data_IF_775846792547
#
_entry.id   IF_775846792547
#
_cell.length_a   1.000
_cell.length_b   1.000
_cell.length_c   1.000
_cell.angle_alpha   90.00
_cell.angle_beta   90.00
_cell.angle_gamma   90.00
#
_symmetry.space_group_name_H-M   'P 1'
#
loop_
_entity.id
_entity.type
_entity.pdbx_description
1 polymer ?
#
# COMPACT_ATOMS: atom_id res chain seq x y z
N UNK A 1 -20.46 -21.57 -74.28
CA UNK A 1 -20.99 -21.33 -72.93
C UNK A 1 -20.48 -22.09 -71.63
N UNK A 2 -20.82 -20.98 -70.88
CA UNK A 2 -20.21 -21.71 -69.32
C UNK A 2 -19.10 -20.54 -68.56
N UNK A 3 -19.85 -19.00 -68.17
CA UNK A 3 -19.23 -18.50 -67.67
C UNK A 3 -19.17 -18.69 -66.04
N UNK A 4 -17.98 -18.97 -64.96
CA UNK A 4 -18.57 -19.08 -63.78
C UNK A 4 -18.24 -18.00 -62.68
N UNK A 5 -18.81 -17.99 -61.89
CA UNK A 5 -19.57 -16.91 -61.01
C UNK A 5 -18.97 -16.80 -60.17
N UNK A 6 -17.79 -16.58 -59.66
CA UNK A 6 -17.01 -15.99 -58.29
C UNK A 6 -18.19 -15.32 -57.54
N UNK A 7 -18.76 -15.89 -56.24
CA UNK A 7 -19.41 -15.58 -54.94
C UNK A 7 -18.16 -14.96 -54.38
N UNK A 8 -18.21 -13.62 -53.92
CA UNK A 8 -17.43 -13.21 -52.94
C UNK A 8 -18.25 -12.94 -51.80
N UNK A 9 -18.02 -14.33 -50.37
CA UNK A 9 -18.72 -14.54 -49.25
C UNK A 9 -18.22 -12.72 -48.80
N UNK A 10 -19.43 -11.72 -48.80
CA UNK A 10 -19.52 -10.10 -47.78
C UNK A 10 -19.48 -10.64 -46.13
N UNK A 11 -18.10 -10.59 -45.54
CA UNK A 11 -17.70 -10.60 -44.22
C UNK A 11 -18.11 -9.39 -43.56
N UNK A 12 -19.50 -8.93 -44.20
CA UNK A 12 -20.43 -7.59 -43.65
C UNK A 12 -21.19 -7.54 -42.73
N UNK A 13 -21.82 -9.01 -42.35
CA UNK A 13 -22.96 -8.85 -40.99
C UNK A 13 -22.55 -9.14 -39.43
N UNK A 14 -21.22 -9.98 -40.09
CA UNK A 14 -20.81 -10.11 -38.41
C UNK A 14 -19.76 -9.07 -37.52
N UNK A 15 -19.27 -7.95 -38.48
CA UNK A 15 -18.77 -6.80 -37.85
C UNK A 15 -19.87 -6.09 -37.16
N UNK A 16 -20.67 -5.89 -37.47
CA UNK A 16 -22.16 -5.05 -36.75
C UNK A 16 -22.52 -5.73 -35.50
N UNK A 17 -22.44 -6.78 -34.98
CA UNK A 17 -22.80 -7.53 -34.00
C UNK A 17 -21.79 -7.16 -32.56
N UNK A 18 -20.28 -7.21 -33.04
CA UNK A 18 -19.36 -7.20 -32.16
C UNK A 18 -19.09 -5.88 -31.93
N UNK A 19 -19.33 -4.41 -32.39
CA UNK A 19 -19.42 -3.54 -32.27
C UNK A 19 -20.18 -3.44 -30.43
N UNK A 20 -21.27 -3.49 -30.23
CA UNK A 20 -21.90 -3.19 -28.98
C UNK A 20 -21.00 -3.80 -27.61
N UNK A 21 -20.24 -5.04 -28.28
CA UNK A 21 -19.73 -6.10 -27.38
C UNK A 21 -18.34 -5.14 -26.81
N UNK A 22 -17.69 -4.45 -27.78
CA UNK A 22 -16.93 -3.38 -27.94
C UNK A 22 -16.90 -2.44 -27.56
N UNK A 23 -18.16 -1.78 -27.13
CA UNK A 23 -17.90 -1.00 -26.64
C UNK A 23 -18.74 -0.80 -25.08
N UNK A 24 -19.20 -2.09 -24.74
CA UNK A 24 -19.91 -2.33 -23.39
C UNK A 24 -18.15 -2.77 -22.92
N UNK A 25 -17.34 -3.39 -23.33
CA UNK A 25 -16.02 -3.21 -22.72
C UNK A 25 -15.02 -2.06 -22.76
N UNK A 26 -15.56 -1.61 -23.61
CA UNK A 26 -14.52 0.43 -23.69
C UNK A 26 -15.31 1.13 -22.35
N UNK A 27 -16.49 0.75 -22.47
CA UNK A 27 -17.40 0.96 -21.20
C UNK A 27 -17.37 0.93 -19.72
N UNK A 28 -16.56 -0.67 -19.74
CA UNK A 28 -16.58 -1.01 -18.54
C UNK A 28 -15.19 -0.77 -18.34
N UNK A 29 -14.08 -0.59 -19.12
CA UNK A 29 -12.76 -0.25 -18.91
C UNK A 29 -12.80 0.94 -18.85
N UNK A 30 -13.50 1.99 -19.59
CA UNK A 30 -13.75 3.45 -18.76
C UNK A 30 -14.21 3.67 -17.67
N UNK A 31 -15.40 2.75 -16.72
CA UNK A 31 -15.85 2.87 -16.03
C UNK A 31 -14.96 2.26 -14.53
N UNK A 32 -13.98 1.15 -14.83
CA UNK A 32 -13.44 0.70 -14.11
C UNK A 32 -11.56 0.83 -14.19
N UNK A 33 -11.47 1.39 -15.41
CA UNK A 33 -9.87 1.67 -15.93
C UNK A 33 -9.40 2.98 -14.86
N UNK A 34 -9.81 4.14 -14.28
CA UNK A 34 -9.45 4.78 -13.19
C UNK A 34 -8.85 3.58 -11.86
N UNK A 35 -7.68 2.80 -12.50
CA UNK A 35 -7.17 2.47 -11.23
C UNK A 35 -5.77 3.75 -11.43
N UNK A 36 -6.38 4.00 -10.65
CA UNK A 36 -5.10 5.09 -9.59
C UNK A 36 -4.14 4.24 -9.62
N UNK A 37 -2.93 4.65 -10.12
CA UNK A 37 -1.42 4.38 -9.71
C UNK A 37 -1.15 4.44 -8.08
N UNK A 38 -1.69 2.37 -7.65
CA UNK A 38 -1.40 3.08 -6.42
C UNK A 38 0.61 3.03 -6.00
N UNK A 39 0.73 3.26 -7.01
CA UNK A 39 2.58 3.91 -6.51
C UNK A 39 2.60 5.47 -6.39
N UNK A 40 1.33 5.94 -6.56
CA UNK A 40 1.57 7.70 -5.91
C UNK A 40 1.86 7.56 -4.66
N UNK A 41 1.20 6.99 -4.11
CA UNK A 41 0.94 6.69 -2.53
C UNK A 41 2.63 6.36 -1.79
N UNK A 42 3.35 6.41 -2.39
CA UNK A 42 4.00 5.71 -1.79
C UNK A 42 5.73 5.51 -2.16
N UNK A 43 6.26 6.01 -1.94
CA UNK A 43 7.76 6.62 -2.74
C UNK A 43 8.86 5.40 -2.30
N UNK A 44 9.69 4.79 -2.79
CA UNK A 44 10.68 3.84 -2.95
C UNK A 44 11.84 5.50 -2.33
N UNK A 45 12.15 5.13 -0.25
CA UNK A 45 13.44 5.98 -0.46
C UNK A 45 14.77 5.23 -0.65
N UNK A 46 14.66 3.94 -0.36
CA UNK A 46 15.98 3.14 -0.20
C UNK A 46 15.43 1.76 -0.69
N UNK A 47 16.14 0.88 -0.64
CA UNK A 47 16.60 -0.73 -1.25
C UNK A 47 17.79 -1.08 -0.61
N UNK A 48 17.74 -2.67 0.30
CA UNK A 48 18.65 -3.23 0.73
C UNK A 48 18.47 -4.29 0.01
N UNK A 49 19.45 -5.44 0.67
CA UNK A 49 19.07 -6.84 0.94
C UNK A 49 18.17 -7.55 1.72
N UNK A 50 17.75 -6.77 2.88
CA UNK A 50 16.99 -6.83 3.41
C UNK A 50 15.96 -6.43 3.69
N UNK A 51 15.24 -5.79 2.66
CA UNK A 51 14.07 -5.01 2.08
C UNK A 51 13.72 -3.27 1.86
N UNK A 52 12.67 -2.62 1.97
CA UNK A 52 12.50 -1.82 1.23
C UNK A 52 12.75 -0.65 2.60
N UNK A 53 12.87 0.91 2.30
CA UNK A 53 12.21 2.13 3.14
C UNK A 53 11.57 2.73 1.88
N UNK A 54 10.36 3.23 2.80
CA UNK A 54 9.31 4.04 1.98
C UNK A 54 9.05 4.97 2.75
N UNK A 55 8.84 6.04 1.81
CA UNK A 55 8.13 7.26 2.21
C UNK A 55 6.91 7.14 1.34
N UNK A 56 5.71 7.43 2.65
CA UNK A 56 4.12 7.61 2.74
C UNK A 56 3.69 9.19 2.16
N UNK A 57 3.29 9.83 1.25
CA UNK A 57 2.76 11.26 0.94
C UNK A 57 1.43 11.08 1.93
N UNK A 58 1.16 12.25 2.69
CA UNK A 58 -0.12 12.56 2.97
C UNK A 58 -0.97 12.96 2.24
N UNK A 59 -2.20 11.92 2.71
CA UNK A 59 -3.62 12.37 1.78
C UNK A 59 -4.21 13.64 1.86
N UNK A 60 -3.52 14.48 2.87
CA UNK A 60 -4.70 15.60 3.37
C UNK A 60 -3.98 16.88 2.16
N UNK A 61 -5.17 18.14 1.62
CA UNK A 61 -4.61 19.00 1.22
C UNK A 61 -4.22 20.22 2.26
N UNK A 62 -3.49 19.85 3.65
CA UNK A 62 -2.69 20.56 4.25
C UNK A 62 -1.55 20.55 4.37
N UNK A 63 -0.44 20.98 4.11
CA UNK A 63 0.75 20.45 4.44
C UNK A 63 0.77 19.88 5.58
N UNK A 64 1.80 19.33 5.58
CA UNK A 64 2.39 18.16 6.66
C UNK A 64 3.66 19.10 7.52
N UNK A 65 2.77 20.34 8.14
CA UNK A 65 3.45 20.27 9.43
C UNK A 65 3.66 19.50 10.55
N UNK A 66 4.58 18.62 10.14
CA UNK A 66 4.85 17.43 11.49
C UNK A 66 4.54 18.22 12.40
N UNK A 67 5.44 19.24 12.47
CA UNK A 67 5.41 20.24 13.87
C UNK A 67 4.06 20.91 14.13
N UNK A 68 2.79 20.56 14.24
CA UNK A 68 1.78 20.76 14.53
C UNK A 68 0.72 19.42 15.28
N UNK A 69 1.12 18.25 14.66
CA UNK A 69 0.63 17.59 15.35
C UNK A 69 0.46 16.81 16.58
N UNK A 70 -0.11 16.07 17.67
CA UNK A 70 -0.33 15.87 18.81
C UNK A 70 0.02 14.08 19.12
N UNK A 71 0.64 14.21 20.26
CA UNK A 71 1.85 12.94 20.65
C UNK A 71 0.15 11.92 21.29
N UNK A 72 -1.15 12.35 21.24
CA UNK A 72 -2.28 11.59 21.85
C UNK A 72 -3.08 11.22 20.26
N UNK A 73 -3.25 9.86 20.54
CA UNK A 73 -4.21 9.24 19.41
C UNK A 73 -5.68 10.35 19.45
N UNK A 74 -6.05 10.56 17.96
CA UNK A 74 -6.58 11.35 17.38
C UNK A 74 -7.64 10.23 16.84
N UNK A 75 -8.86 9.50 16.38
CA UNK A 75 -9.49 9.04 15.90
C UNK A 75 -9.44 9.58 14.40
N UNK A 76 -9.82 8.62 13.56
CA UNK A 76 -9.54 9.08 11.86
C UNK A 76 -10.99 9.70 11.45
N UNK A 77 -10.64 10.91 10.78
CA UNK A 77 -12.02 11.07 9.88
C UNK A 77 -12.47 10.65 9.70
N UNK A 78 -14.18 10.68 9.15
CA UNK A 78 -15.33 9.85 8.48
C UNK A 78 -14.70 9.42 7.46
N UNK A 79 -14.64 10.65 6.40
CA UNK A 79 -13.86 10.38 4.96
C UNK A 79 -12.70 9.73 5.03
N UNK A 80 -12.01 10.00 5.63
CA UNK A 80 -10.71 9.21 5.54
C UNK A 80 -10.56 7.41 6.49
N UNK A 81 -11.63 7.53 6.86
CA UNK A 81 -11.99 5.97 7.29
C UNK A 81 -12.67 5.12 6.41
N UNK A 82 -13.94 6.25 5.53
CA UNK A 82 -14.51 5.83 4.21
C UNK A 82 -13.23 5.51 3.34
N UNK A 83 -12.49 6.26 2.51
CA UNK A 83 -11.40 6.09 1.84
C UNK A 83 -10.77 4.83 2.51
N UNK A 84 -10.19 4.43 3.31
CA UNK A 84 -9.05 3.25 3.95
C UNK A 84 -10.41 1.65 3.25
N UNK A 85 -11.66 2.26 3.93
CA UNK A 85 -12.53 1.10 3.81
C UNK A 85 -12.69 0.61 2.12
N UNK A 86 -12.86 1.74 1.72
CA UNK A 86 -12.88 1.58 -0.04
C UNK A 86 -12.19 0.82 -0.41
N UNK A 87 -10.79 1.52 -0.30
CA UNK A 87 -9.31 0.73 -0.87
C UNK A 87 -9.33 -0.21 -0.27
N UNK A 88 -9.25 -0.99 1.29
CA UNK A 88 -9.71 -2.30 1.62
C UNK A 88 -10.23 -2.77 1.00
N UNK A 89 -11.52 -3.04 0.90
CA UNK A 89 -12.53 -3.70 -0.44
C UNK A 89 -11.70 -3.89 -1.49
N UNK A 90 -11.35 -2.49 -2.14
CA UNK A 90 -10.46 -2.99 -3.44
C UNK A 90 -9.49 -3.96 -3.92
N UNK A 91 -8.32 -3.73 -2.52
CA UNK A 91 -7.51 -4.42 -2.70
C UNK A 91 -7.94 -6.13 -2.22
N UNK A 92 -9.08 -6.41 -1.50
CA UNK A 92 -9.69 -7.78 -1.22
C UNK A 92 -9.99 -8.36 -2.34
N UNK A 93 -10.81 -7.75 -3.01
CA UNK A 93 -10.87 -7.91 -4.37
C UNK A 93 -10.10 -8.48 -5.56
N UNK A 94 -8.83 -7.70 -5.86
CA UNK A 94 -7.74 -7.99 -6.35
C UNK A 94 -6.87 -8.92 -6.22
N UNK A 95 -6.80 -9.10 -4.78
CA UNK A 95 -6.07 -10.06 -4.25
C UNK A 95 -6.86 -11.61 -3.46
N UNK A 96 -8.12 -11.82 -4.22
CA UNK A 96 -9.23 -13.03 -3.53
C UNK A 96 -8.43 -13.98 -3.42
N UNK A 97 -7.56 -14.49 -4.33
CA UNK A 97 -6.75 -15.54 -4.51
C UNK A 97 -5.45 -15.49 -3.83
N UNK A 98 -4.89 -14.62 -3.62
CA UNK A 98 -3.67 -14.75 -2.73
C UNK A 98 -4.03 -15.05 -1.45
N UNK A 99 -5.16 -14.63 -0.93
CA UNK A 99 -5.99 -14.36 0.86
C UNK A 99 -5.10 -13.72 1.43
N UNK A 100 -3.98 -12.60 1.21
CA UNK A 100 -3.51 -11.77 2.28
C UNK A 100 -3.60 -11.80 3.67
N UNK A 101 -2.94 -11.67 4.43
CA UNK A 101 -3.09 -11.80 5.59
C UNK A 101 -2.22 -10.87 6.81
N UNK A 102 -2.72 -10.00 7.52
CA UNK A 102 -2.16 -9.13 8.26
C UNK A 102 -2.26 -9.06 9.88
N UNK A 103 -1.09 -9.52 10.47
CA UNK A 103 -0.94 -9.04 12.28
C UNK A 103 -0.40 -8.08 12.34
N UNK A 104 -1.28 -6.93 12.70
CA UNK A 104 -0.86 -5.74 12.89
C UNK A 104 -0.54 -5.73 15.00
N UNK A 105 0.92 -5.69 15.06
CA UNK A 105 1.86 -5.86 16.37
C UNK A 105 1.97 -4.29 16.66
N UNK A 106 1.51 -4.19 18.27
CA UNK A 106 2.23 -2.89 18.81
C UNK A 106 2.73 -3.25 19.82
N UNK A 107 3.45 -2.19 20.21
CA UNK A 107 3.87 -2.56 21.94
C UNK A 107 2.26 -1.97 22.96
N UNK A 108 2.33 -3.12 23.61
CA UNK A 108 1.01 -2.83 25.08
C UNK A 108 0.75 -1.42 25.27
N UNK A 109 2.21 -0.91 25.34
CA UNK A 109 2.53 0.04 26.87
C UNK A 109 2.35 1.45 26.20
N UNK A 110 2.02 1.39 25.05
CA UNK A 110 1.70 3.02 24.29
C UNK A 110 0.22 2.94 23.96
N UNK A 111 -0.31 4.00 24.91
CA UNK A 111 -1.62 4.17 24.48
C UNK A 111 -2.26 4.53 23.19
N UNK A 112 -1.55 5.66 22.42
CA UNK A 112 -1.72 5.57 21.25
C UNK A 112 -1.46 4.98 20.16
N UNK A 113 -0.33 4.41 20.36
CA UNK A 113 0.05 2.93 19.47
C UNK A 113 -1.19 2.05 19.54
N UNK A 114 -1.23 1.53 20.63
CA UNK A 114 -2.31 0.47 20.96
C UNK A 114 -3.41 1.17 20.42
N UNK A 115 -4.04 2.05 20.32
CA UNK A 115 -5.35 2.57 19.74
C UNK A 115 -5.12 2.41 18.36
N UNK A 116 -3.82 3.07 17.38
CA UNK A 116 -3.54 3.01 16.62
C UNK A 116 -3.86 1.41 15.60
N UNK A 117 -3.20 0.66 16.27
CA UNK A 117 -3.14 -0.46 16.24
C UNK A 117 -4.61 -1.16 15.67
N UNK A 118 -5.43 -1.43 16.89
CA UNK A 118 -6.66 -1.53 17.08
C UNK A 118 -7.70 -1.31 15.94
N UNK A 119 -7.34 -0.10 15.45
CA UNK A 119 -8.28 1.26 14.63
C UNK A 119 -7.76 -0.09 13.05
N UNK A 120 -6.24 -0.31 12.92
CA UNK A 120 -5.93 -0.59 11.84
C UNK A 120 -6.36 -1.89 11.74
N UNK A 121 -6.50 -2.68 12.65
CA UNK A 121 -6.84 -4.13 12.93
C UNK A 121 -8.63 -4.42 12.51
N UNK A 122 -9.09 -3.34 13.46
CA UNK A 122 -10.60 -3.57 12.74
C UNK A 122 -11.06 -3.00 11.52
N UNK A 123 -10.46 -2.42 10.90
CA UNK A 123 -10.58 -2.08 9.52
C UNK A 123 -10.00 -3.24 8.69
N UNK A 124 -8.93 -4.06 9.03
CA UNK A 124 -8.87 -4.85 8.53
C UNK A 124 -10.13 -5.82 8.16
N UNK A 125 -9.86 -6.34 9.50
CA UNK A 125 -11.16 -7.50 9.91
C UNK A 125 -12.05 -7.35 9.70
N UNK A 126 -12.98 -6.06 8.90
CA UNK A 126 -13.78 -5.77 7.80
C UNK A 126 -13.91 -6.96 6.73
N UNK A 127 -12.68 -7.14 6.43
CA UNK A 127 -12.97 -7.90 5.00
C UNK A 127 -11.55 -9.33 5.21
N UNK A 128 -11.78 -9.38 6.54
CA UNK A 128 -10.88 -10.80 6.94
C UNK A 128 -9.56 -10.61 5.89
N UNK A 129 -9.00 -9.66 6.25
CA UNK A 129 -7.29 -9.40 6.10
C UNK A 129 -6.46 -9.15 7.11
N UNK A 130 -7.06 -8.90 8.11
CA UNK A 130 -6.17 -9.03 9.68
C UNK A 130 -6.63 -8.99 10.94
N UNK A 131 -5.65 -8.65 12.24
CA UNK A 131 -5.95 -9.33 12.99
C UNK A 131 -4.75 -8.14 13.74
N UNK A 132 -5.20 -7.95 15.17
CA UNK A 132 -3.90 -7.46 16.21
C UNK A 132 -3.47 -8.55 17.06
N UNK A 133 -2.37 -7.95 17.17
CA UNK A 133 -2.20 -8.96 18.52
C UNK A 133 -0.83 -7.60 19.48
N UNK A 134 -1.29 -7.63 20.41
CA UNK A 134 -0.88 -6.91 21.55
C UNK A 134 0.13 -7.12 22.24
N UNK A 135 1.65 -6.56 21.81
CA UNK A 135 2.80 -7.34 22.36
C UNK A 135 3.10 -7.20 23.59
N UNK A 136 3.72 -7.81 24.78
CA UNK A 136 3.96 -6.79 26.00
C UNK A 136 5.27 -6.16 25.85
N UNK A 137 5.58 -5.30 26.44
CA UNK A 137 6.38 -4.10 26.42
C UNK A 137 7.62 -4.90 26.29
N UNK A 138 8.96 -4.73 25.64
CA UNK A 138 10.02 -4.96 24.94
C UNK A 138 9.76 -6.39 24.29
N UNK A 139 8.62 -7.22 23.96
CA UNK A 139 8.65 -8.34 22.90
C UNK A 139 8.45 -8.38 21.41
N UNK A 140 8.66 -7.23 21.15
CA UNK A 140 8.69 -7.09 19.50
C UNK A 140 10.31 -6.97 19.40
N UNK A 141 10.76 -8.14 17.80
CA UNK A 141 12.18 -8.59 17.86
C UNK A 141 13.12 -7.45 17.81
N UNK A 142 14.16 -7.64 18.10
CA UNK A 142 15.01 -6.67 18.62
C UNK A 142 15.17 -5.86 17.04
N UNK A 143 14.62 -4.44 17.20
CA UNK A 143 15.71 -3.52 16.03
C UNK A 143 14.86 -2.40 17.22
N UNK A 144 16.16 -1.50 17.08
CA UNK A 144 15.96 -0.10 17.23
C UNK A 144 15.62 0.95 16.08
N UNK A 145 14.23 0.02 15.20
CA UNK A 145 14.16 0.86 14.30
C UNK A 145 12.60 1.94 14.85
N UNK A 146 13.37 3.34 14.47
CA UNK A 146 12.59 4.63 14.88
C UNK A 146 10.68 4.51 14.05
N UNK A 147 10.90 3.46 12.60
CA UNK A 147 9.74 3.32 11.86
C UNK A 147 9.28 2.36 11.73
N UNK A 148 7.39 2.27 11.91
CA UNK A 148 6.78 1.43 11.54
C UNK A 148 7.53 0.26 11.10
N UNK A 149 7.24 -1.16 10.90
CA UNK A 149 8.13 -2.27 9.88
C UNK A 149 7.20 -3.15 9.43
N UNK A 150 6.69 -3.14 8.12
CA UNK A 150 6.01 -4.53 7.35
C UNK A 150 6.72 -5.44 7.09
N UNK A 151 6.95 -6.78 7.82
CA UNK A 151 7.89 -8.18 7.70
C UNK A 151 6.71 -8.73 6.77
N UNK A 152 7.10 -9.32 4.95
CA UNK A 152 6.90 -9.77 4.48
C UNK A 152 7.44 -11.24 4.16
N UNK A 153 7.14 -12.14 3.26
CA UNK A 153 8.35 -12.90 1.92
C UNK A 153 8.34 -11.45 0.99
N UNK A 154 9.60 -11.57 0.29
CA UNK A 154 10.23 -11.00 -0.66
C UNK A 154 8.94 -10.90 -2.26
N UNK A 155 8.52 -12.56 -2.10
CA UNK A 155 7.97 -12.41 -3.25
C UNK A 155 6.70 -11.54 -3.09
N UNK A 156 5.85 -11.16 -2.02
CA UNK A 156 4.84 -10.80 -1.34
C UNK A 156 5.34 -9.25 -1.47
N UNK A 157 6.08 -8.84 -2.23
CA UNK A 157 6.67 -7.09 -1.68
C UNK A 157 5.59 -6.29 -2.59
N UNK A 158 5.03 -6.54 -3.81
CA UNK A 158 4.15 -6.02 -4.72
C UNK A 158 2.89 -5.81 -4.02
N UNK A 159 2.35 -7.45 -3.52
CA UNK A 159 0.90 -7.21 -2.43
C UNK A 159 1.04 -6.75 -1.28
N UNK A 160 2.15 -5.97 -0.55
CA UNK A 160 2.64 -5.79 0.54
C UNK A 160 2.39 -3.87 0.61
N UNK A 161 2.89 -3.55 -0.54
CA UNK A 161 3.11 -2.12 -1.25
C UNK A 161 1.88 -1.99 -1.19
N UNK A 162 0.61 -2.55 -2.29
CA UNK A 162 -0.47 -2.09 -2.65
C UNK A 162 -1.56 -2.59 -1.37
N UNK A 163 -1.29 -3.07 -0.30
CA UNK A 163 -1.66 -3.03 1.05
C UNK A 163 -1.28 -1.92 2.09
N UNK A 164 -0.22 -1.29 2.23
CA UNK A 164 0.40 -0.03 2.51
C UNK A 164 -0.24 1.08 1.93
N UNK A 165 0.03 1.29 0.91
CA UNK A 165 -1.17 2.33 -0.24
C UNK A 165 -2.80 1.89 0.03
N UNK A 166 -3.46 1.07 0.50
CA UNK A 166 -4.83 1.02 0.90
C UNK A 166 -4.76 1.35 2.21
N UNK A 167 -3.85 1.59 3.49
CA UNK A 167 -3.93 2.57 4.68
C UNK A 167 -3.39 3.65 4.37
N UNK A 168 -2.93 4.15 3.71
CA UNK A 168 -2.29 5.40 3.44
C UNK A 168 -3.02 6.44 4.21
N UNK A 169 -4.02 6.47 4.02
CA UNK A 169 -5.25 7.60 4.50
C UNK A 169 -5.15 7.67 6.43
N UNK A 170 -4.87 6.65 6.90
CA UNK A 170 -4.38 6.23 8.37
C UNK A 170 -2.99 6.71 8.70
N UNK A 171 -2.17 6.52 7.76
CA UNK A 171 -0.79 6.02 8.50
C UNK A 171 0.32 7.23 7.32
N UNK A 172 1.11 7.75 7.37
CA UNK A 172 2.15 8.59 6.78
C UNK A 172 3.49 8.88 7.46
N UNK A 173 4.21 9.11 6.86
CA UNK A 173 5.64 9.62 6.68
C UNK A 173 6.50 7.83 6.25
N UNK A 174 7.79 7.99 7.22
CA UNK A 174 8.67 6.59 6.83
C UNK A 174 7.98 5.60 7.55
N UNK A 175 8.38 4.09 6.38
CA UNK A 175 8.32 3.11 7.15
C UNK A 175 9.04 2.26 6.28
N UNK A 176 9.29 0.84 7.02
CA UNK A 176 10.47 -0.13 6.53
C UNK A 176 9.52 -1.07 5.88
N UNK A 177 9.87 -1.96 4.95
CA UNK A 177 9.30 -2.97 4.64
C UNK A 177 10.69 -3.99 4.45
N UNK A 178 10.52 -5.15 5.64
CA UNK A 178 11.75 -5.91 5.74
C UNK A 178 11.01 -7.63 4.98
N UNK A 179 12.08 -8.24 4.96
CA UNK A 179 12.01 -9.57 3.71
C UNK A 179 12.02 -10.32 5.32
N UNK A 180 11.08 -10.82 5.49
CA UNK A 180 11.57 -12.69 6.33
C UNK A 180 10.74 -13.66 5.79
N UNK A 181 11.74 -14.38 5.67
CA UNK A 181 11.42 -15.46 4.44
C UNK A 181 10.88 -16.72 5.73
N UNK A 182 11.02 -16.70 7.22
CA UNK A 182 10.02 -17.91 8.28
C UNK A 182 8.80 -17.25 7.99
N UNK A 183 8.38 -16.24 7.15
CA UNK A 183 6.58 -15.95 7.09
C UNK A 183 6.54 -16.77 6.34
N UNK A 184 5.09 -17.50 6.10
CA UNK A 184 4.33 -18.11 4.96
C UNK A 184 4.33 -17.11 4.42
N UNK A 185 4.16 -17.56 2.68
CA UNK A 185 3.70 -16.43 1.73
C UNK A 185 2.54 -15.76 1.73
N UNK A 186 1.46 -16.24 2.13
CA UNK A 186 0.06 -15.25 2.00
C UNK A 186 0.32 -13.98 3.36
N UNK A 187 1.34 -14.19 4.68
CA UNK A 187 1.45 -13.70 5.69
C UNK A 187 2.43 -12.56 5.97
N UNK A 188 1.48 -11.35 6.36
CA UNK A 188 2.46 -10.27 6.97
C UNK A 188 2.34 -9.88 8.40
N UNK A 189 3.56 -8.95 8.28
CA UNK A 189 3.61 -9.03 9.78
C UNK A 189 3.59 -7.63 9.61
N UNK A 190 3.14 -6.51 10.38
CA UNK A 190 3.08 -4.89 10.64
C UNK A 190 3.65 -4.91 12.22
N UNK A 191 4.41 -3.93 12.34
CA UNK A 191 4.99 -3.71 13.70
C UNK A 191 4.78 -2.40 13.61
N UNK A 192 3.80 -1.88 14.27
CA UNK A 192 3.83 -0.42 14.72
C UNK A 192 4.97 -0.02 15.98
N UNK A 193 6.17 0.58 15.44
CA UNK A 193 7.20 0.84 16.41
C UNK A 193 7.11 2.78 16.52
N UNK A 194 8.16 3.19 16.97
CA UNK A 194 8.35 4.49 17.00
C UNK A 194 7.10 5.40 17.92
N UNK A 195 7.36 6.52 17.76
CA UNK A 195 6.17 7.71 18.50
C UNK A 195 5.34 8.26 17.40
N UNK A 196 4.17 7.88 16.53
CA UNK A 196 3.46 8.63 15.71
C UNK A 196 3.31 10.27 16.38
N UNK A 197 2.87 11.43 15.59
CA UNK A 197 2.53 12.15 15.48
C UNK A 197 1.03 12.23 14.90
N UNK A 198 -0.44 12.28 15.49
CA UNK A 198 -1.48 12.81 14.79
C UNK A 198 -2.11 14.04 14.44
N UNK A 199 -2.49 14.16 12.95
CA UNK A 199 -2.88 15.04 12.36
C UNK A 199 -4.34 15.35 13.07
N UNK A 200 -4.79 16.05 13.45
CA UNK A 200 -6.52 16.96 13.43
C UNK A 200 -7.09 15.95 12.72
N UNK A 201 -6.78 15.41 11.51
CA UNK A 201 -7.70 14.45 10.76
C UNK A 201 -7.94 13.02 11.31
N UNK A 202 -7.01 13.01 12.28
CA UNK A 202 -6.66 11.49 12.92
C UNK A 202 -5.59 10.59 11.97
N UNK A 203 -4.83 11.39 11.18
CA UNK A 203 -3.60 10.51 10.13
C UNK A 203 -2.37 10.44 11.43
N UNK A 204 -1.58 9.12 11.69
CA UNK A 204 -0.84 8.76 12.06
C UNK A 204 0.47 9.05 11.16
N UNK A 205 1.37 10.25 11.83
CA UNK A 205 2.73 10.66 10.80
C UNK A 205 4.29 9.84 12.23
N UNK A 206 4.93 9.03 11.07
CA UNK A 206 6.19 8.61 11.76
C UNK A 206 7.54 8.76 10.85
N UNK A 207 8.19 9.45 12.07
CA UNK A 207 9.58 9.86 11.56
C UNK A 207 9.30 11.46 10.57
N UNK A 208 8.65 12.20 11.26
CA UNK A 208 8.67 13.36 11.03
C UNK A 208 9.95 14.33 11.17
N UNK A 209 11.59 13.66 11.01
CA UNK A 209 12.23 14.28 10.54
C UNK A 209 13.15 13.30 9.55
N UNK A 210 12.48 12.26 9.14
CA UNK A 210 12.63 11.35 8.11
C UNK A 210 13.13 12.36 6.69
N UNK A 211 13.73 13.12 6.48
CA UNK A 211 14.55 13.79 5.35
C UNK A 211 14.75 12.21 4.50
N UNK A 212 14.24 12.11 3.22
CA UNK A 212 15.06 10.83 2.45
C UNK A 212 16.51 11.61 1.98
N UNK A 213 17.20 10.46 2.77
CA UNK A 213 18.81 10.70 2.55
C UNK A 213 19.23 10.11 1.05
N UNK A 214 19.44 11.87 -0.01
CA UNK A 214 19.80 11.36 -1.09
C UNK A 214 20.89 10.57 -1.06
N UNK A 215 21.02 9.12 -1.60
CA UNK A 215 22.08 8.18 -1.80
C UNK A 215 22.51 9.09 -2.77
N UNK A 216 23.76 8.97 -2.39
CA UNK A 216 25.13 10.08 -2.89
C UNK A 216 25.32 9.14 -4.30
N UNK A 217 25.13 9.66 -5.88
CA UNK A 217 25.16 8.91 -6.87
C UNK A 217 26.66 8.70 -6.44
N UNK A 218 26.70 7.22 -6.75
CA UNK A 218 27.52 6.26 -7.00
C UNK A 218 28.89 7.06 -8.13
N UNK A 219 29.99 7.35 -7.85
CA UNK A 219 30.91 8.25 -8.81
C UNK A 219 30.84 7.31 -10.07
N UNK A 220 30.86 7.57 -10.96
CA UNK A 220 31.18 6.89 -12.23
C UNK A 220 32.90 6.81 -12.76
N UNK A 221 33.15 5.80 -12.50
CA UNK A 221 34.65 6.02 -12.47
C UNK A 221 34.29 5.71 -14.13
N UNK A 222 35.27 7.16 -14.52
CA UNK A 222 35.52 7.05 -16.02
C UNK A 222 36.53 6.36 -16.48
N UNK A 223 36.56 4.79 -17.08
CA UNK A 223 37.47 4.66 -17.77
C UNK A 223 38.26 5.18 -19.10
N UNK A 224 38.60 6.58 -18.73
CA UNK A 224 39.27 6.95 -20.04
C UNK A 224 40.37 6.17 -20.66
N UNK A 225 40.83 5.41 -21.98
CA UNK A 225 41.68 4.78 -22.11
C UNK A 225 43.06 6.00 -22.72
N UNK A 226 43.72 4.84 -22.59
CA UNK A 226 45.19 5.13 -22.44
C UNK A 226 45.96 3.99 -22.78
#
# INVERSE_FOLDING_TARGET
MLQKSHRTLSLRPLAIWLLPLLAAVALLILVFGDKRDVSSALEIVATTAQGVTLAMESSGDEPADASAGTSEYVPPAEARRQAVLSRLSEFRATYKQARPFVTVAADGSVDSLRQLAQRLADALGKYGLGRVELVPPGQLPDAPAALPVLRCAERDAAIARELLAALEPYLGGGLEMAWDERLRVDQMYLELRGTPSFSAQGEAFFGADYAPVAVPAAPMENKEHG
#
